data_IF_960446262754
#
_entry.id   IF_960446262754
#
_cell.length_a   1.000
_cell.length_b   1.000
_cell.length_c   1.000
_cell.angle_alpha   90.00
_cell.angle_beta   90.00
_cell.angle_gamma   90.00
#
_symmetry.space_group_name_H-M   'P 1'
#
loop_
_entity.id
_entity.type
_entity.pdbx_description
1 polymer ?
#
# COMPACT_ATOMS: atom_id res chain seq x y z
N UNK A 1 -0.39 -5.22 3.18
CA UNK A 1 1.74 -4.81 3.49
C UNK A 1 2.08 -6.23 3.48
N UNK A 2 3.42 -5.42 2.42
CA UNK A 2 4.21 -6.61 1.97
C UNK A 2 5.43 -7.16 2.75
N UNK A 3 6.06 -7.55 2.73
CA UNK A 3 7.65 -8.37 3.61
C UNK A 3 8.62 -8.37 2.07
N UNK A 4 9.97 -7.80 2.15
CA UNK A 4 10.84 -7.57 1.18
C UNK A 4 12.37 -7.24 1.97
N UNK A 5 13.10 -8.00 1.44
CA UNK A 5 14.54 -7.88 2.72
C UNK A 5 15.83 -7.09 2.48
N UNK A 6 14.99 -5.73 1.83
CA UNK A 6 16.30 -4.94 1.47
C UNK A 6 14.95 -3.18 1.18
N UNK A 7 14.48 -2.40 1.90
CA UNK A 7 14.13 -0.98 1.66
C UNK A 7 14.89 0.10 2.91
N UNK A 8 16.18 0.33 2.81
CA UNK A 8 16.14 1.89 2.83
C UNK A 8 14.86 2.54 2.72
N UNK A 9 13.81 3.56 3.25
CA UNK A 9 13.42 4.30 3.16
C UNK A 9 12.52 4.75 1.60
N UNK A 10 11.60 4.62 0.73
CA UNK A 10 11.94 4.92 -1.03
C UNK A 10 9.76 5.48 -0.99
N UNK A 11 9.85 6.36 -1.39
CA UNK A 11 8.35 6.67 -2.05
C UNK A 11 8.44 6.20 -3.15
N UNK A 12 7.65 5.70 -3.84
CA UNK A 12 7.41 5.51 -5.79
C UNK A 12 6.00 6.02 -5.67
N UNK A 13 5.94 7.23 -6.71
CA UNK A 13 4.73 7.86 -7.31
C UNK A 13 4.34 7.21 -8.67
N UNK A 14 3.35 7.40 -8.91
CA UNK A 14 2.94 7.00 -10.34
C UNK A 14 1.49 8.67 -10.74
N UNK A 15 2.22 9.38 -11.08
CA UNK A 15 1.59 10.51 -11.47
C UNK A 15 0.48 10.51 -12.27
N UNK A 16 0.07 9.39 -13.43
CA UNK A 16 -0.88 9.12 -14.17
C UNK A 16 -1.80 8.58 -13.69
N UNK A 17 -2.09 7.77 -12.67
CA UNK A 17 -3.02 6.65 -12.11
C UNK A 17 -2.81 7.37 -10.67
N UNK A 18 -2.42 8.60 -10.40
CA UNK A 18 -2.30 8.54 -8.48
C UNK A 18 -1.75 8.00 -7.57
N UNK A 19 -1.41 6.81 -7.86
CA UNK A 19 -0.90 6.01 -6.98
C UNK A 19 0.72 6.19 -6.26
N UNK A 20 0.69 6.15 -5.02
CA UNK A 20 1.67 5.76 -4.03
C UNK A 20 2.39 4.51 -3.65
N UNK A 21 3.50 4.16 -3.46
CA UNK A 21 4.07 3.34 -2.48
C UNK A 21 5.02 3.65 -1.72
N UNK A 22 4.70 3.96 -0.43
CA UNK A 22 5.39 4.12 0.49
C UNK A 22 6.15 2.60 1.54
N UNK A 23 7.19 2.73 1.06
CA UNK A 23 8.07 1.71 2.01
C UNK A 23 9.19 1.71 3.23
N UNK A 24 8.96 0.67 4.05
CA UNK A 24 9.82 0.79 5.11
C UNK A 24 10.43 -0.30 5.68
N UNK A 25 11.52 -1.03 5.57
CA UNK A 25 11.86 -2.33 5.70
C UNK A 25 11.35 -3.31 5.09
N UNK A 26 10.59 -4.07 6.11
CA UNK A 26 9.59 -5.11 5.26
C UNK A 26 8.13 -4.92 5.13
N UNK A 27 8.00 -3.44 4.74
CA UNK A 27 6.87 -2.70 5.51
C UNK A 27 6.40 -1.83 4.10
N UNK A 28 5.02 -1.96 2.74
CA UNK A 28 4.78 -1.58 2.13
C UNK A 28 3.33 -1.00 2.14
N UNK A 29 3.04 0.37 2.34
CA UNK A 29 1.71 1.14 1.91
C UNK A 29 1.90 1.35 0.56
N UNK A 30 0.41 0.78 0.43
CA UNK A 30 0.01 1.26 -1.61
C UNK A 30 -1.12 2.48 -0.89
N UNK A 31 -1.10 3.39 -1.54
CA UNK A 31 -2.05 4.54 -1.45
C UNK A 31 -2.37 4.93 -2.66
N UNK A 32 -3.83 5.41 -2.70
CA UNK A 32 -3.90 5.67 -4.11
C UNK A 32 -5.93 5.65 -4.16
N UNK A 33 -6.31 6.37 -5.60
CA UNK A 33 -7.59 5.98 -5.55
C UNK A 33 -8.38 5.41 -6.33
N UNK A 34 -7.93 4.19 -6.74
CA UNK A 34 -8.22 2.85 -7.09
C UNK A 34 -8.00 1.81 -6.63
N UNK A 35 -8.85 1.26 -5.91
CA UNK A 35 -8.40 -0.05 -4.93
C UNK A 35 -8.56 -0.90 -6.10
N UNK A 36 -9.19 -1.48 -6.54
CA UNK A 36 -9.29 -2.22 -7.94
C UNK A 36 -7.77 -2.30 -8.53
N UNK A 37 -6.80 -1.41 -8.60
CA UNK A 37 -5.52 -1.49 -9.21
C UNK A 37 -4.59 -1.84 -8.30
N UNK A 38 -4.71 -1.16 -6.83
CA UNK A 38 -4.08 -1.78 -5.63
C UNK A 38 -4.12 -3.14 -5.67
N UNK A 39 -5.00 -3.89 -5.57
CA UNK A 39 -5.46 -5.20 -5.35
C UNK A 39 -5.18 -6.08 -6.43
N UNK A 40 -4.93 -5.75 -7.53
CA UNK A 40 -4.05 -6.17 -8.65
C UNK A 40 -2.67 -6.14 -9.03
N UNK A 41 -2.27 -5.52 -8.34
CA UNK A 41 -1.15 -5.21 -7.99
C UNK A 41 0.16 -5.58 -6.98
N UNK A 42 -1.36 -6.03 -5.33
CA UNK A 42 -0.58 -6.65 -4.46
C UNK A 42 -0.97 -8.24 -5.26
N UNK A 43 -2.36 -8.61 -6.23
CA UNK A 43 -2.18 -10.06 -6.60
C UNK A 43 -0.53 -10.12 -7.55
N UNK A 44 -0.27 -9.65 -8.33
CA UNK A 44 0.53 -9.61 -9.57
C UNK A 44 2.22 -9.72 -8.40
N UNK A 45 2.25 -8.92 -7.51
CA UNK A 45 3.83 -8.88 -6.23
C UNK A 45 3.54 -9.90 -5.47
N UNK A 46 2.37 -10.78 -5.35
CA UNK A 46 2.35 -11.81 -4.16
C UNK A 46 2.83 -13.10 -4.84
N UNK A 47 2.78 -13.20 -6.53
CA UNK A 47 2.95 -14.71 -7.28
C UNK A 47 4.68 -13.98 -7.91
N UNK A 48 5.22 -12.81 -7.42
CA UNK A 48 6.61 -13.13 -7.45
C UNK A 48 7.34 -13.16 -6.33
N UNK A 49 7.06 -12.57 -4.76
CA UNK A 49 7.42 -12.18 -3.84
C UNK A 49 7.27 -13.04 -2.50
N UNK A 50 6.06 -13.84 -2.62
CA UNK A 50 5.46 -14.65 -2.11
C UNK A 50 5.01 -13.25 -0.53
N UNK A 51 4.20 -12.15 -1.23
CA UNK A 51 4.22 -11.46 -0.19
C UNK A 51 2.93 -11.42 0.98
N UNK A 52 2.60 -11.23 1.79
CA UNK A 52 1.50 -11.31 3.19
C UNK A 52 0.82 -9.83 2.53
N UNK A 53 -0.45 -9.61 2.83
CA UNK A 53 -1.43 -8.85 3.26
C UNK A 53 -2.20 -8.66 3.86
N UNK A 54 -1.77 -7.55 4.92
CA UNK A 54 -2.14 -7.26 6.31
C UNK A 54 -3.68 -6.29 6.29
N UNK A 55 -3.97 -6.32 5.24
CA UNK A 55 -5.67 -5.83 4.84
C UNK A 55 -5.21 -3.93 5.05
N UNK A 56 -6.42 -3.03 4.64
CA UNK A 56 -5.83 -1.91 5.04
C UNK A 56 -5.42 -1.23 6.23
N UNK A 57 -4.30 -0.71 6.33
CA UNK A 57 -3.67 -0.24 7.45
C UNK A 57 -4.44 0.81 8.24
N UNK A 58 -4.41 0.84 9.46
CA UNK A 58 -4.79 1.76 10.30
C UNK A 58 -3.52 2.75 10.77
N UNK A 59 -2.37 2.32 10.58
CA UNK A 59 -1.11 2.82 11.26
C UNK A 59 -0.33 2.11 10.03
N UNK A 60 0.83 3.59 10.01
CA UNK A 60 2.14 3.22 9.45
C UNK A 60 3.29 4.07 10.03
N UNK A 61 4.52 3.20 10.70
CA UNK A 61 4.96 3.79 11.45
C UNK A 61 5.05 5.01 12.40
N UNK A 62 4.09 4.46 12.99
CA UNK A 62 3.25 5.44 14.68
C UNK A 62 2.68 6.43 13.92
N UNK A 63 2.07 6.68 12.72
CA UNK A 63 1.06 7.32 12.31
C UNK A 63 -0.04 7.00 12.05
N UNK A 64 -0.91 7.68 12.83
CA UNK A 64 -2.37 6.86 12.12
C UNK A 64 -2.84 7.33 10.80
N UNK A 65 -3.44 6.49 9.69
CA UNK A 65 -4.39 6.83 8.71
C UNK A 65 -5.57 6.78 8.66
N UNK A 66 -5.91 8.16 8.42
CA UNK A 66 -6.93 9.42 8.72
C UNK A 66 -7.76 9.18 6.54
N UNK A 67 -8.91 8.14 6.36
CA UNK A 67 -8.98 8.07 5.15
C UNK A 67 -10.64 8.83 4.54
N UNK A 68 -10.61 10.12 4.01
CA UNK A 68 -11.80 10.75 4.08
C UNK A 68 -12.56 9.84 2.52
N UNK A 69 -13.40 9.17 3.27
CA UNK A 69 -14.10 8.30 2.53
C UNK A 69 -15.62 9.00 2.35
N UNK A 70 -16.03 9.72 1.13
CA UNK A 70 -17.12 10.08 0.86
C UNK A 70 -18.25 9.67 1.39
N UNK A 71 -18.05 8.13 1.42
CA UNK A 71 -19.33 7.37 1.34
C UNK A 71 -19.04 6.11 2.26
N UNK A 72 -19.37 7.09 3.99
CA UNK A 72 -19.78 6.20 4.87
C UNK A 72 -21.50 6.59 4.67
N UNK A 73 -22.07 5.59 4.81
CA UNK A 73 -23.11 4.99 4.72
C UNK A 73 -23.34 3.83 5.35
N UNK A 74 -23.96 3.78 6.80
CA UNK A 74 -23.45 2.52 7.76
C UNK A 74 -24.46 1.75 6.98
#
# INVERSE_FOLDING_TARGET
MIKLSKALYRVFYNAKTYHFIATYKDDYLFIGPNIGYITDLKKRLNKVYAIEDLGPAAYFLGVQIIRDRPNRRL
#
